data_IF_634464172016
#
_entry.id   IF_634464172016
#
_cell.length_a   1.000
_cell.length_b   1.000
_cell.length_c   1.000
_cell.angle_alpha   90.00
_cell.angle_beta   90.00
_cell.angle_gamma   90.00
#
_symmetry.space_group_name_H-M   'P 1'
#
loop_
_entity.id
_entity.type
_entity.pdbx_description
1 polymer ?
#
# COMPACT_ATOMS: atom_id res chain seq x y z
N UNK A 1 -17.49 -22.08 -22.52
CA UNK A 1 -16.33 -21.41 -23.20
C UNK A 1 -16.21 -19.72 -22.62
N UNK A 2 -14.95 -19.43 -22.68
CA UNK A 2 -14.46 -18.41 -22.24
C UNK A 2 -15.02 -17.07 -22.76
N UNK A 3 -15.25 -16.05 -21.62
CA UNK A 3 -16.38 -14.49 -21.66
C UNK A 3 -15.28 -14.23 -23.31
N UNK A 4 -14.02 -13.95 -23.69
CA UNK A 4 -13.53 -13.50 -24.27
C UNK A 4 -13.86 -14.25 -25.96
N UNK A 5 -13.85 -15.16 -25.70
CA UNK A 5 -14.52 -15.83 -27.06
C UNK A 5 -15.41 -15.33 -27.45
N UNK A 6 -16.23 -15.00 -26.29
CA UNK A 6 -18.07 -14.56 -26.82
C UNK A 6 -17.98 -13.31 -27.43
N UNK A 7 -17.07 -12.65 -26.78
CA UNK A 7 -16.79 -11.11 -26.94
C UNK A 7 -15.77 -11.01 -28.60
N UNK A 8 -15.42 -11.93 -29.26
CA UNK A 8 -14.35 -12.16 -30.38
C UNK A 8 -13.34 -10.78 -29.89
N UNK A 9 -12.76 -11.43 -28.64
CA UNK A 9 -11.76 -10.58 -28.35
C UNK A 9 -10.21 -11.47 -28.98
N UNK A 10 -9.39 -10.50 -29.44
CA UNK A 10 -7.98 -10.79 -29.84
C UNK A 10 -7.42 -11.65 -28.36
N UNK A 11 -6.68 -12.88 -28.86
CA UNK A 11 -6.11 -13.63 -27.59
C UNK A 11 -4.70 -12.45 -27.19
N UNK A 12 -4.70 -12.80 -25.86
CA UNK A 12 -3.70 -12.79 -25.51
C UNK A 12 -2.17 -13.19 -25.80
N UNK A 13 -1.32 -12.01 -26.54
CA UNK A 13 -0.06 -12.90 -26.94
C UNK A 13 1.01 -12.16 -26.23
N UNK A 14 0.98 -11.34 -25.35
CA UNK A 14 1.97 -10.98 -24.93
C UNK A 14 1.39 -11.20 -22.88
N UNK A 15 2.88 -11.24 -22.23
CA UNK A 15 2.78 -11.33 -20.43
C UNK A 15 2.32 -9.75 -20.26
N UNK A 16 2.77 -8.66 -20.69
CA UNK A 16 2.23 -7.41 -20.27
C UNK A 16 0.33 -7.31 -20.92
N UNK A 17 -0.05 -7.96 -22.04
CA UNK A 17 -1.28 -8.04 -21.98
C UNK A 17 -2.01 -8.81 -21.51
N UNK A 18 -1.36 -10.08 -20.70
CA UNK A 18 -1.99 -10.47 -19.81
C UNK A 18 -2.35 -9.72 -18.44
N UNK A 19 -0.89 -9.22 -17.78
CA UNK A 19 -1.01 -8.63 -16.47
C UNK A 19 -2.37 -7.49 -16.86
N UNK A 20 -2.29 -6.90 -17.76
CA UNK A 20 -3.63 -5.87 -17.56
C UNK A 20 -4.83 -6.46 -18.03
N UNK A 21 -5.07 -7.31 -18.64
CA UNK A 21 -6.33 -8.13 -18.62
C UNK A 21 -6.55 -8.85 -17.10
N UNK A 22 -6.03 -9.28 -16.43
CA UNK A 22 -5.62 -9.60 -15.24
C UNK A 22 -6.09 -8.24 -14.01
N UNK A 23 -5.19 -7.18 -14.32
CA UNK A 23 -5.66 -5.94 -13.48
C UNK A 23 -7.08 -5.45 -13.75
N UNK A 24 -7.45 -5.24 -15.04
CA UNK A 24 -8.74 -4.33 -14.84
C UNK A 24 -10.03 -5.65 -14.66
N UNK A 25 -9.89 -7.19 -14.68
CA UNK A 25 -10.84 -7.98 -14.02
C UNK A 25 -10.59 -7.74 -12.71
N UNK A 26 -9.89 -8.04 -12.13
CA UNK A 26 -9.92 -8.34 -10.69
C UNK A 26 -9.37 -7.18 -10.15
N UNK A 27 -8.94 -6.25 -9.96
CA UNK A 27 -8.77 -4.80 -9.25
C UNK A 27 -9.89 -3.64 -9.75
N UNK A 28 -10.83 -3.97 -8.57
CA UNK A 28 -11.28 -3.05 -8.64
C UNK A 28 -10.72 -1.32 -9.38
N UNK A 29 -11.27 -0.24 -9.61
CA UNK A 29 -11.11 1.24 -10.29
C UNK A 29 -10.64 2.06 -8.96
N UNK A 30 -11.54 1.68 -7.81
CA UNK A 30 -11.22 2.70 -6.66
C UNK A 30 -9.92 1.96 -5.38
N UNK A 31 -9.21 0.67 -6.12
CA UNK A 31 -7.93 0.17 -5.35
C UNK A 31 -7.20 1.01 -4.88
N UNK A 32 -6.73 1.87 -5.78
CA UNK A 32 -5.42 2.73 -5.18
C UNK A 32 -5.97 3.47 -4.06
N UNK A 33 -7.35 3.93 -4.15
CA UNK A 33 -7.63 5.59 -3.59
C UNK A 33 -8.02 4.89 -1.67
N UNK A 34 -8.68 3.29 -2.35
CA UNK A 34 -8.73 2.71 -0.75
C UNK A 34 -7.58 2.14 -0.01
N UNK A 35 -6.63 1.86 -0.88
CA UNK A 35 -5.20 1.78 -0.19
C UNK A 35 -4.81 2.94 0.42
N UNK A 36 -4.72 4.03 -0.24
CA UNK A 36 -4.38 5.26 0.33
C UNK A 36 -4.78 5.53 1.23
N UNK A 37 -6.55 5.73 1.32
CA UNK A 37 -7.22 5.52 2.07
C UNK A 37 -6.91 5.67 3.79
N UNK A 38 -6.58 3.91 3.48
CA UNK A 38 -6.21 2.61 4.38
C UNK A 38 -4.82 3.21 4.86
N UNK A 39 -3.98 3.66 4.05
CA UNK A 39 -2.37 3.76 4.64
C UNK A 39 -2.33 5.48 5.49
N UNK A 40 -3.55 6.08 5.06
CA UNK A 40 -3.96 7.66 5.90
C UNK A 40 -4.85 7.18 7.36
N UNK A 41 -5.46 6.18 7.36
CA UNK A 41 -6.39 5.64 8.28
C UNK A 41 -5.25 5.09 9.57
N UNK A 42 -4.21 4.12 8.94
CA UNK A 42 -3.47 3.40 9.63
C UNK A 42 -2.43 3.90 10.96
N UNK A 43 -3.36 3.61 12.05
CA UNK A 43 -2.62 3.38 13.50
C UNK A 43 -2.17 2.33 14.15
N UNK A 44 -1.49 2.55 14.87
CA UNK A 44 -0.93 1.48 15.32
C UNK A 44 -1.92 1.09 16.88
N UNK A 45 -2.57 1.43 17.34
CA UNK A 45 -3.77 1.09 18.01
C UNK A 45 -3.60 0.33 19.54
N UNK A 46 -4.22 -0.83 19.24
CA UNK A 46 -3.82 -1.94 20.17
C UNK A 46 -2.85 -3.48 19.38
N UNK A 47 -2.29 -2.52 18.64
CA UNK A 47 -1.27 -3.75 17.50
C UNK A 47 0.31 -3.54 18.20
N UNK A 48 0.65 -4.42 17.57
CA UNK A 48 2.65 -4.63 17.92
C UNK A 48 2.33 -3.14 16.81
N UNK A 49 4.04 -2.25 17.35
CA UNK A 49 4.98 -1.80 16.26
C UNK A 49 5.18 -2.62 15.35
N UNK A 50 5.75 -3.82 15.06
CA UNK A 50 6.06 -4.76 14.12
C UNK A 50 4.72 -4.73 13.00
N UNK A 51 3.32 -4.80 13.75
CA UNK A 51 2.75 -5.33 12.90
C UNK A 51 1.90 -4.22 12.30
N UNK A 52 2.10 -3.09 13.10
CA UNK A 52 1.94 -1.79 12.26
C UNK A 52 2.50 -1.71 11.06
N UNK A 53 4.16 -1.51 11.04
CA UNK A 53 5.21 -0.90 10.76
C UNK A 53 5.03 -2.47 8.72
N UNK A 54 4.66 -3.83 9.94
CA UNK A 54 4.23 -4.27 8.64
C UNK A 54 2.73 -4.09 7.24
N UNK A 55 1.61 -3.87 8.29
CA UNK A 55 0.68 -3.21 7.52
C UNK A 55 0.91 -1.97 6.73
N UNK A 56 1.87 -1.06 6.75
CA UNK A 56 1.98 0.17 6.75
C UNK A 56 2.88 0.08 5.07
N UNK A 57 4.38 -1.00 5.54
CA UNK A 57 5.00 -1.13 4.34
C UNK A 57 4.32 -2.13 2.99
N UNK A 58 3.51 -2.74 3.42
CA UNK A 58 2.47 -3.86 1.96
C UNK A 58 1.71 -2.96 1.36
N UNK A 59 0.94 -1.82 2.18
CA UNK A 59 -0.09 -0.52 1.62
C UNK A 59 0.94 0.32 0.48
N UNK A 60 1.85 0.72 1.10
CA UNK A 60 3.64 1.39 0.56
C UNK A 60 3.45 0.90 -0.93
N UNK A 61 3.92 -0.50 -0.78
CA UNK A 61 4.42 -1.68 -1.79
C UNK A 61 3.19 -1.37 -2.83
N UNK A 62 2.21 -1.74 -2.47
CA UNK A 62 0.43 -1.46 -3.32
C UNK A 62 0.45 -0.65 -3.97
N UNK A 63 1.00 0.55 -3.47
CA UNK A 63 0.65 1.82 -4.16
C UNK A 63 1.96 2.60 -4.99
N UNK A 64 2.85 1.76 -5.01
CA UNK A 64 4.19 1.63 -5.87
C UNK A 64 4.89 3.26 -5.47
N UNK A 65 4.78 3.70 -4.27
CA UNK A 65 5.41 5.15 -3.61
C UNK A 65 6.72 4.53 -3.77
N UNK A 66 7.25 5.63 -4.27
CA UNK A 66 9.02 5.80 -4.12
C UNK A 66 8.94 6.60 -2.69
N UNK A 67 9.74 5.77 -1.52
CA UNK A 67 9.69 5.85 -0.65
C UNK A 67 10.93 6.86 0.12
N UNK A 68 10.34 7.86 -0.26
CA UNK A 68 11.28 9.22 0.55
C UNK A 68 11.22 8.96 1.96
N UNK A 69 12.49 8.60 2.46
CA UNK A 69 12.48 8.03 3.76
C UNK A 69 12.03 8.98 5.05
N UNK A 70 12.35 9.87 5.06
CA UNK A 70 11.49 11.48 5.98
C UNK A 70 10.02 11.45 5.61
N UNK A 71 9.41 11.26 4.36
CA UNK A 71 8.04 11.28 4.56
C UNK A 71 7.32 9.73 5.18
N UNK A 72 7.65 9.05 4.53
CA UNK A 72 7.93 7.61 5.43
C UNK A 72 8.17 7.34 6.77
N UNK A 73 8.60 7.90 7.76
CA UNK A 73 9.39 7.99 8.87
C UNK A 73 8.37 9.23 9.48
N UNK A 74 7.75 10.29 9.27
CA UNK A 74 6.96 11.31 9.94
C UNK A 74 5.60 10.89 9.73
N UNK A 75 5.24 9.96 8.82
CA UNK A 75 4.00 9.14 8.33
C UNK A 75 4.08 8.10 9.52
N UNK A 76 5.18 7.03 10.09
CA UNK A 76 4.82 6.26 10.49
C UNK A 76 4.82 6.76 12.15
N UNK A 77 6.02 7.90 12.54
CA UNK A 77 6.03 8.37 13.98
C UNK A 77 4.62 8.92 14.42
N UNK A 78 3.56 9.78 13.45
CA UNK A 78 2.56 9.89 13.28
C UNK A 78 0.99 9.09 13.76
N UNK A 79 1.57 7.77 13.33
CA UNK A 79 1.12 6.39 13.38
C UNK A 79 1.04 5.67 14.54
N UNK A 80 1.94 6.34 15.25
CA UNK A 80 2.32 5.55 16.80
C UNK A 80 1.23 5.83 17.68
N UNK A 81 1.45 5.02 18.67
CA UNK A 81 0.65 4.90 19.98
C UNK A 81 1.30 6.44 20.53
N UNK A 82 0.82 7.42 21.57
CA UNK A 82 0.88 8.54 21.98
C UNK A 82 2.75 8.20 22.75
N UNK A 83 2.21 7.00 23.60
CA UNK A 83 3.07 6.54 24.73
C UNK A 83 4.69 6.63 23.63
N UNK A 84 4.86 5.80 22.80
CA UNK A 84 5.39 5.19 21.94
C UNK A 84 6.43 6.64 21.34
N UNK A 85 5.21 7.47 20.78
CA UNK A 85 5.77 8.68 19.38
C UNK A 85 6.52 9.43 20.74
N UNK A 86 6.10 9.98 21.81
CA UNK A 86 6.87 10.68 22.64
C UNK A 86 7.85 10.41 22.56
N UNK A 87 8.16 9.19 23.37
CA UNK A 87 9.69 8.61 23.05
C UNK A 87 10.44 9.03 21.93
N UNK A 88 9.81 8.57 20.99
CA UNK A 88 10.43 8.42 19.79
C UNK A 88 11.37 10.08 19.43
N UNK A 89 10.42 11.02 19.41
CA UNK A 89 10.83 12.31 19.27
C UNK A 89 11.93 12.88 20.39
N UNK A 90 11.82 12.29 21.59
CA UNK A 90 12.56 12.96 22.20
C UNK A 90 13.78 12.40 22.16
N UNK A 91 14.11 11.35 21.09
CA UNK A 91 15.46 11.25 20.36
C UNK A 91 16.01 11.74 19.07
N UNK A 92 17.11 12.64 19.22
CA UNK A 92 17.89 13.44 18.01
C UNK A 92 18.09 12.04 16.94
N UNK A 93 17.48 11.91 15.77
CA UNK A 93 17.80 11.40 14.62
C UNK A 93 19.30 11.80 14.22
N UNK A 94 20.48 11.24 15.64
CA UNK A 94 21.80 11.78 15.35
C UNK A 94 22.03 11.06 13.16
N UNK A 95 22.37 11.83 12.64
CA UNK A 95 23.15 11.29 11.42
C UNK A 95 24.31 11.26 11.07
#
# INVERSE_FOLDING_TARGET
MSRRRRNLEAPIDSWYQFKEFMRKRFVPNHFKRDMAENLQASRQCSKSVEDYYKKMDTLMDQLDLDKKIEILVARFTNGLNKEISDKVDLQPYST
#
